data_IF_994405936317
#
_entry.id   IF_994405936317
#
_cell.length_a   1.000
_cell.length_b   1.000
_cell.length_c   1.000
_cell.angle_alpha   90.00
_cell.angle_beta   90.00
_cell.angle_gamma   90.00
#
_symmetry.space_group_name_H-M   'P 1'
#
loop_
_entity.id
_entity.type
_entity.pdbx_description
1 polymer ?
#
# COMPACT_ATOMS: atom_id res chain seq x y z
N UNK A 1 7.52 -1.49 -3.10
CA UNK A 1 8.90 -0.76 -3.48
C UNK A 1 9.27 0.86 -2.53
N UNK A 2 10.41 1.09 -2.26
CA UNK A 2 10.57 2.02 -1.46
C UNK A 2 11.28 3.06 -3.08
N UNK A 3 10.69 4.21 -2.76
CA UNK A 3 11.21 4.70 -4.06
C UNK A 3 12.21 6.12 -3.75
N UNK A 4 12.13 6.50 -2.24
CA UNK A 4 13.04 7.25 -1.52
C UNK A 4 13.12 7.58 -0.42
N UNK A 5 13.74 8.04 0.46
CA UNK A 5 14.03 7.75 1.84
C UNK A 5 14.51 9.29 1.78
N UNK A 6 13.99 9.86 2.98
CA UNK A 6 15.24 10.85 4.04
C UNK A 6 14.99 11.12 5.55
N UNK A 7 15.41 12.11 6.02
CA UNK A 7 15.74 11.69 7.64
C UNK A 7 14.46 10.91 8.31
N UNK A 8 13.29 11.75 7.93
CA UNK A 8 11.83 11.48 9.00
C UNK A 8 11.07 10.66 8.27
N UNK A 9 11.42 10.19 6.70
CA UNK A 9 10.16 9.74 5.69
C UNK A 9 10.52 9.39 4.63
N UNK A 10 9.65 8.70 4.31
CA UNK A 10 9.84 7.56 2.72
C UNK A 10 8.74 7.88 1.74
N UNK A 11 8.92 7.59 0.55
CA UNK A 11 7.79 7.25 -0.14
C UNK A 11 8.10 6.11 -0.47
N UNK A 12 6.67 5.36 -0.89
CA UNK A 12 6.89 3.82 -1.26
C UNK A 12 5.47 3.59 -2.22
N UNK A 13 5.96 2.64 -3.33
CA UNK A 13 4.89 2.40 -3.99
C UNK A 13 4.90 0.84 -3.99
N UNK A 14 3.07 0.66 -3.99
CA UNK A 14 2.34 -0.57 -3.87
C UNK A 14 1.96 -1.15 -5.46
N UNK A 15 2.32 -1.87 -5.70
CA UNK A 15 1.69 -3.11 -6.91
C UNK A 15 1.07 -4.29 -6.30
N UNK A 16 0.08 -4.27 -7.09
CA UNK A 16 -1.45 -5.46 -7.12
C UNK A 16 -1.19 -5.78 -8.53
N UNK A 17 -1.05 -7.05 -8.55
CA UNK A 17 -0.90 -7.62 -9.85
C UNK A 17 -1.76 -8.66 -9.95
N UNK A 18 -3.22 -8.68 -10.79
CA UNK A 18 -3.66 -9.55 -10.98
C UNK A 18 -3.10 -11.10 -11.54
N UNK A 19 -2.72 -11.81 -10.84
CA UNK A 19 -1.96 -13.39 -11.28
C UNK A 19 -3.19 -14.35 -11.70
N UNK A 20 -4.51 -14.11 -12.16
CA UNK A 20 -5.30 -15.12 -12.07
C UNK A 20 -6.32 -14.56 -13.33
N UNK A 21 -7.08 -15.78 -13.83
CA UNK A 21 -7.69 -15.65 -14.81
C UNK A 21 -8.94 -14.67 -15.06
N UNK A 22 -9.62 -13.85 -13.83
CA UNK A 22 -10.83 -13.29 -13.60
C UNK A 22 -10.41 -12.08 -13.66
N UNK A 23 -11.35 -10.65 -14.04
CA UNK A 23 -11.31 -9.47 -13.82
C UNK A 23 -11.40 -9.62 -12.03
N UNK A 24 -11.00 -8.87 -11.12
CA UNK A 24 -10.88 -8.48 -9.92
C UNK A 24 -12.09 -7.08 -9.77
N UNK A 25 -12.84 -6.75 -9.09
CA UNK A 25 -13.78 -5.93 -9.04
C UNK A 25 -13.79 -5.04 -7.69
N UNK A 26 -12.63 -5.45 -6.76
CA UNK A 26 -12.65 -4.28 -6.00
C UNK A 26 -11.04 -5.18 -5.54
N UNK A 27 -10.11 -4.39 -4.67
CA UNK A 27 -9.04 -4.98 -3.77
C UNK A 27 -9.14 -4.39 -2.37
N UNK A 28 -8.38 -4.84 -1.93
CA UNK A 28 -8.06 -4.25 0.09
C UNK A 28 -6.87 -5.05 0.24
N UNK A 29 -6.11 -4.70 0.78
CA UNK A 29 -4.82 -4.65 0.93
C UNK A 29 -4.40 -4.32 2.83
N UNK A 30 -4.08 -5.16 3.35
CA UNK A 30 -3.81 -4.77 4.45
C UNK A 30 -2.33 -5.07 4.90
N UNK A 31 -1.98 -4.43 5.67
CA UNK A 31 -0.87 -4.28 6.39
C UNK A 31 -0.32 -4.12 8.04
N UNK A 32 1.14 -4.22 8.50
CA UNK A 32 1.11 -3.55 10.12
C UNK A 32 2.58 -3.16 10.08
N UNK A 33 2.33 -1.97 10.32
CA UNK A 33 3.54 -1.04 10.96
C UNK A 33 3.66 -1.35 12.29
N UNK A 34 4.89 -1.47 12.68
CA UNK A 34 5.78 -1.94 13.90
C UNK A 34 6.06 -0.47 14.80
N UNK A 35 6.33 0.38 13.88
CA UNK A 35 6.93 2.05 14.24
C UNK A 35 6.58 2.53 13.04
N UNK A 36 6.62 2.43 11.70
CA UNK A 36 6.34 3.76 10.66
C UNK A 36 4.68 4.15 10.58
N UNK A 37 4.68 5.08 10.39
CA UNK A 37 2.87 6.14 10.01
C UNK A 37 3.17 6.23 8.93
N UNK A 38 1.70 6.38 8.24
CA UNK A 38 1.50 6.95 7.21
C UNK A 38 0.74 8.44 6.98
N UNK A 39 1.69 9.28 6.31
CA UNK A 39 1.24 10.54 6.43
C UNK A 39 0.43 11.26 5.20
N UNK A 40 0.24 10.77 3.92
CA UNK A 40 -0.19 11.24 2.78
C UNK A 40 -0.29 9.80 1.79
N UNK A 41 -1.38 9.96 1.20
CA UNK A 41 -1.20 8.18 -0.18
C UNK A 41 -2.06 8.83 -1.34
N UNK A 42 -1.75 8.32 -2.16
CA UNK A 42 -2.33 8.49 -3.54
C UNK A 42 -2.83 7.15 -4.05
N UNK A 43 -3.24 7.04 -5.43
CA UNK A 43 -4.53 6.07 -5.95
C UNK A 43 -5.02 4.76 -5.03
N UNK A 44 -5.27 5.10 -3.77
CA UNK A 44 -5.73 4.39 -2.31
C UNK A 44 -6.27 4.93 -1.59
N UNK A 45 -7.59 4.24 -1.12
CA UNK A 45 -8.29 5.20 0.23
C UNK A 45 -7.20 4.38 1.57
N UNK A 46 -7.14 4.62 2.36
CA UNK A 46 -6.00 4.68 3.80
C UNK A 46 -7.18 4.32 4.87
N UNK A 47 -6.98 3.53 5.21
CA UNK A 47 -7.96 2.90 6.73
C UNK A 47 -6.62 3.12 7.41
N UNK A 48 -6.27 3.64 9.09
CA UNK A 48 -5.53 4.12 9.96
C UNK A 48 -4.31 4.62 9.09
N UNK A 49 -3.32 4.96 10.28
CA UNK A 49 -2.25 5.74 9.83
C UNK A 49 -1.14 5.27 10.33
N UNK A 50 -1.68 3.76 11.46
CA UNK A 50 -0.33 3.15 12.10
C UNK A 50 0.61 4.28 13.79
N UNK A 51 1.84 3.47 14.12
CA UNK A 51 1.67 2.15 14.26
C UNK A 51 0.77 0.98 14.39
N UNK A 52 0.41 0.22 13.67
CA UNK A 52 -0.95 -1.09 14.02
C UNK A 52 -0.86 -1.32 12.44
N UNK A 53 -2.26 -1.60 12.51
CA UNK A 53 -2.53 -2.13 11.15
C UNK A 53 -3.11 -1.14 10.18
N UNK A 54 -3.09 -0.75 9.00
CA UNK A 54 -3.05 0.04 8.14
C UNK A 54 -3.53 -0.92 6.32
N UNK A 55 -4.84 -0.41 6.11
CA UNK A 55 -5.72 -1.15 5.59
C UNK A 55 -5.65 0.19 4.18
N UNK A 56 -5.34 -0.49 2.71
CA UNK A 56 -5.66 0.41 1.37
C UNK A 56 -6.79 -0.46 0.51
N UNK A 57 -7.64 0.15 0.55
CA UNK A 57 -8.40 -0.48 -1.18
C UNK A 57 -8.32 0.52 -2.21
N UNK A 58 -8.91 -0.05 -3.15
CA UNK A 58 -9.87 0.70 -4.24
C UNK A 58 -10.29 1.84 -4.30
N UNK A 59 -9.68 3.04 -4.99
CA UNK A 59 -11.08 3.97 -5.71
C UNK A 59 -11.89 3.17 -6.77
N UNK A 60 -12.83 4.23 -6.92
CA UNK A 60 -13.97 3.74 -8.28
C UNK A 60 -13.14 3.56 -9.96
N UNK A 61 -12.08 4.24 -9.81
CA UNK A 61 -11.57 4.29 -11.46
C UNK A 61 -10.47 3.19 -11.48
N UNK A 62 -9.96 2.54 -9.99
CA UNK A 62 -8.85 1.24 -10.02
C UNK A 62 -9.14 0.53 -9.45
N UNK A 63 -10.57 0.19 -9.34
CA UNK A 63 -11.26 -1.02 -8.69
C UNK A 63 -10.76 -2.03 -9.66
N UNK A 64 -11.13 -1.97 -10.47
CA UNK A 64 -11.03 -3.05 -11.51
C UNK A 64 -9.54 -3.39 -12.34
N UNK A 65 -8.92 -4.54 -12.35
CA UNK A 65 -7.80 -5.13 -12.06
C UNK A 65 -8.11 -6.12 -13.18
N UNK A 66 -7.78 -6.31 -14.68
CA UNK A 66 -8.47 -7.21 -15.28
C UNK A 66 -6.97 -8.15 -15.42
N UNK A 67 -7.34 -9.85 -15.69
CA UNK A 67 -6.06 -10.65 -15.75
C UNK A 67 -5.04 -10.04 -16.55
N UNK A 68 -3.90 -10.36 -15.53
CA UNK A 68 -2.60 -9.81 -15.94
C UNK A 68 -2.52 -8.41 -16.03
N UNK A 69 -2.69 -7.55 -15.63
CA UNK A 69 -3.13 -6.41 -14.98
C UNK A 69 -2.43 -5.75 -14.30
N UNK A 70 -2.21 -4.57 -13.65
CA UNK A 70 -1.96 -4.17 -12.22
C UNK A 70 -2.18 -2.98 -11.97
N UNK A 71 -2.53 -2.46 -11.02
CA UNK A 71 -2.68 -1.21 -9.93
C UNK A 71 -1.00 -0.67 -9.06
N UNK A 72 -1.30 0.40 -8.84
CA UNK A 72 0.08 0.76 -8.24
C UNK A 72 -0.52 2.17 -7.73
N UNK A 73 -0.53 2.38 -6.39
CA UNK A 73 -0.86 2.93 -5.66
C UNK A 73 0.41 3.47 -4.72
N UNK A 74 0.65 5.05 -3.96
CA UNK A 74 1.76 5.09 -2.99
C UNK A 74 1.61 5.68 -2.04
N UNK A 75 2.25 5.95 -1.29
CA UNK A 75 2.01 6.43 0.26
C UNK A 75 3.77 7.03 0.65
N UNK A 76 3.43 8.27 0.99
CA UNK A 76 4.58 8.98 1.54
C UNK A 76 4.37 8.33 3.14
N UNK A 77 5.60 7.99 3.94
CA UNK A 77 5.30 7.15 5.50
C UNK A 77 6.21 8.03 6.17
N UNK A 78 5.99 8.39 7.47
CA UNK A 78 7.13 8.50 8.17
C UNK A 78 7.41 8.13 9.52
N UNK A 79 8.73 7.61 9.30
CA UNK A 79 9.89 6.69 9.97
C UNK A 79 9.41 7.12 11.61
N UNK A 80 9.17 5.27 12.06
CA UNK A 80 9.36 5.95 13.74
C UNK A 80 10.67 5.93 14.52
N UNK A 81 11.84 5.99 13.42
CA UNK A 81 13.00 6.24 14.17
C UNK A 81 14.35 7.28 13.00
N UNK A 82 14.31 8.33 13.33
CA UNK A 82 15.16 9.32 12.44
C UNK A 82 16.73 8.47 11.64
N UNK A 83 16.22 8.59 10.77
CA UNK A 83 17.26 7.67 9.77
C UNK A 83 17.68 5.99 9.74
N UNK A 84 16.79 5.94 10.39
CA UNK A 84 16.09 4.52 9.98
C UNK A 84 15.67 4.11 8.54
N UNK A 85 15.41 2.94 8.54
CA UNK A 85 15.35 1.92 7.45
C UNK A 85 13.95 1.90 7.31
N UNK A 86 13.10 2.22 6.26
CA UNK A 86 11.62 1.91 6.02
C UNK A 86 11.69 0.54 6.46
N UNK A 87 10.28 0.82 7.14
CA UNK A 87 9.58 -0.81 7.21
C UNK A 87 9.06 -1.60 6.38
N UNK A 88 9.47 -2.72 5.77
CA UNK A 88 8.72 -2.85 4.62
C UNK A 88 7.71 -4.49 5.37
N UNK A 89 6.84 -4.91 5.32
CA UNK A 89 5.76 -5.05 6.02
C UNK A 89 5.55 -6.43 4.95
N UNK A 90 5.18 -7.30 4.75
CA UNK A 90 4.51 -8.01 4.12
C UNK A 90 2.77 -7.66 3.76
N UNK A 91 2.90 -7.51 2.65
CA UNK A 91 1.21 -6.57 2.61
C UNK A 91 0.32 -8.47 2.19
N UNK A 92 -0.93 -8.68 2.89
CA UNK A 92 -1.56 -9.32 3.30
C UNK A 92 -2.29 -8.66 2.58
N UNK A 93 -3.66 -9.21 1.57
CA UNK A 93 -4.97 -8.83 0.50
C UNK A 93 -5.09 -9.64 -0.28
N UNK A 94 -6.61 -10.37 -0.28
CA UNK A 94 -7.42 -11.31 -1.17
C UNK A 94 -7.98 -9.76 -2.19
N UNK A 95 -7.65 -10.37 -3.42
CA UNK A 95 -8.48 -9.30 -4.40
C UNK A 95 -9.90 -10.24 -3.87
N UNK A 96 -10.63 -8.91 -3.97
CA UNK A 96 -12.24 -9.67 -3.77
C UNK A 96 -12.72 -10.02 -5.16
N UNK A 97 -13.64 -11.48 -5.27
CA UNK A 97 -13.74 -12.08 -5.91
C UNK A 97 -14.93 -11.77 -6.31
#
# INVERSE_FOLDING_TARGET
>A
MIQDVWNTGFVANVEITNNGDTPITGWSVSWQFTRDRIEHAWNAQIEGSGPGAVTASNLDWNRVILPGEKVVFGFVGALGAPNGEPEMPAITGTPCQ
#
